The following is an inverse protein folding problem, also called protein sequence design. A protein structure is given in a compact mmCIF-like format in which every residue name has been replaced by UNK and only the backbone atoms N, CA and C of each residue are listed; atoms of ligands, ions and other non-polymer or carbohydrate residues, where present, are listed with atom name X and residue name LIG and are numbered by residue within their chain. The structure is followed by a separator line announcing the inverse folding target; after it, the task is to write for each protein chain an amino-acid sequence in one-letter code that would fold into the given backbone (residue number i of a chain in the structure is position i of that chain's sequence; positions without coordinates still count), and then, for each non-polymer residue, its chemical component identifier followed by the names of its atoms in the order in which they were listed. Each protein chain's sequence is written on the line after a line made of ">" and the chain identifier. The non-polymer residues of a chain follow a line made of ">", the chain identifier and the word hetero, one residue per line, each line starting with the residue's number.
data_IF_293910816790
#
_entry.id   IF_293910816790
#
_cell.length_a   1.000
_cell.length_b   1.000
_cell.length_c   1.000
_cell.angle_alpha   90.00
_cell.angle_beta   90.00
_cell.angle_gamma   90.00
#
_symmetry.space_group_name_H-M   'P 1'
#
loop_
_entity.id
_entity.type
_entity.pdbx_description
1 polymer ?
#
# COMPACT_ATOMS: atom_id res chain seq x y z
N UNK A 1 40.01 19.91 27.78
CA UNK A 1 38.42 20.75 27.14
C UNK A 1 37.69 19.66 27.20
N UNK A 2 36.82 19.69 27.89
CA UNK A 2 35.65 18.86 28.66
C UNK A 2 34.17 19.85 27.68
N UNK A 3 34.13 18.98 26.59
CA UNK A 3 33.27 19.45 25.81
C UNK A 3 31.02 19.18 26.56
N UNK A 4 31.17 19.82 26.91
CA UNK A 4 29.24 19.63 27.69
C UNK A 4 29.40 19.41 26.02
N UNK A 5 28.65 18.38 26.16
CA UNK A 5 27.21 18.02 25.33
C UNK A 5 26.09 18.51 25.75
N UNK A 6 25.83 19.58 24.99
CA UNK A 6 24.71 20.28 25.11
C UNK A 6 23.46 19.39 24.94
N UNK A 7 22.67 19.67 25.39
CA UNK A 7 21.92 18.74 25.41
C UNK A 7 20.56 18.92 24.32
N UNK A 8 20.92 18.55 23.07
CA UNK A 8 20.14 19.00 21.92
C UNK A 8 18.39 18.86 22.02
N UNK A 9 17.43 19.66 22.34
CA UNK A 9 16.23 19.65 22.54
C UNK A 9 15.64 18.25 21.39
N UNK A 10 14.31 17.53 22.25
CA UNK A 10 14.07 16.24 21.28
C UNK A 10 13.61 17.05 19.95
N UNK A 11 13.34 18.03 19.66
CA UNK A 11 13.02 18.13 18.06
C UNK A 11 14.09 18.34 17.39
N UNK A 12 15.16 19.10 17.76
CA UNK A 12 17.00 19.05 17.34
C UNK A 12 17.50 17.78 16.50
N UNK A 13 17.26 16.95 17.49
CA UNK A 13 17.82 15.28 17.73
C UNK A 13 17.02 14.55 16.42
N UNK A 14 15.96 15.03 16.12
CA UNK A 14 15.20 14.53 14.70
C UNK A 14 15.62 15.35 13.43
N UNK A 15 15.87 16.57 13.76
CA UNK A 15 16.02 17.42 12.64
C UNK A 15 17.35 16.97 12.30
N UNK A 16 18.44 16.92 12.98
CA UNK A 16 19.71 16.77 12.81
C UNK A 16 19.70 15.40 11.96
N UNK A 17 19.21 14.30 12.15
CA UNK A 17 19.25 12.87 11.60
C UNK A 17 18.65 13.03 10.42
N UNK A 18 17.14 14.04 10.00
CA UNK A 18 17.09 14.37 8.93
C UNK A 18 17.93 14.79 7.90
N UNK A 19 18.17 15.80 8.12
CA UNK A 19 19.64 16.55 7.62
C UNK A 19 20.46 15.78 7.38
N UNK A 20 21.32 14.88 8.09
CA UNK A 20 22.32 13.54 7.90
C UNK A 20 21.57 12.83 6.87
N UNK A 21 20.64 12.96 6.40
CA UNK A 21 19.88 11.82 5.60
C UNK A 21 19.17 11.83 4.56
N UNK A 22 20.16 13.82 3.89
CA UNK A 22 19.65 14.28 3.26
C UNK A 22 18.95 15.32 2.56
N UNK A 23 17.75 15.28 3.86
CA UNK A 23 16.36 16.54 3.87
C UNK A 23 17.03 17.91 4.12
N UNK A 24 16.48 18.41 3.42
CA UNK A 24 17.10 20.05 3.49
C UNK A 24 15.92 20.71 4.29
N UNK A 25 15.54 21.88 5.16
CA UNK A 25 15.16 22.07 6.24
C UNK A 25 14.51 23.36 5.78
N UNK A 26 13.18 23.87 5.63
CA UNK A 26 13.01 25.34 5.24
C UNK A 26 11.91 25.61 6.46
N UNK A 27 12.25 26.84 6.49
CA UNK A 27 11.58 27.49 8.01
C UNK A 27 10.11 28.32 7.05
N UNK A 28 8.89 28.42 7.54
CA UNK A 28 7.70 29.14 6.38
C UNK A 28 7.14 29.81 7.51
N UNK A 29 7.02 31.14 7.55
CA UNK A 29 5.95 31.98 8.12
C UNK A 29 4.89 31.41 7.95
N UNK A 30 4.61 31.57 6.63
CA UNK A 30 2.79 31.08 6.24
C UNK A 30 2.23 29.98 6.43
N UNK A 31 3.13 29.13 6.62
CA UNK A 31 3.24 27.59 7.06
C UNK A 31 2.42 28.21 8.88
N UNK A 32 3.35 28.69 9.57
CA UNK A 32 2.70 28.91 11.15
C UNK A 32 1.42 29.19 10.82
N UNK A 33 1.28 30.28 10.09
CA UNK A 33 -0.32 31.02 9.95
C UNK A 33 -1.20 30.04 9.98
N UNK A 34 -1.18 28.85 8.75
CA UNK A 34 -2.01 28.07 7.91
C UNK A 34 -2.38 26.89 8.98
N UNK A 35 -1.28 26.30 9.51
CA UNK A 35 -1.08 25.02 10.66
C UNK A 35 -0.20 24.92 11.92
N UNK A 36 -0.68 25.99 12.64
CA UNK A 36 -0.14 26.01 13.78
C UNK A 36 0.48 24.87 14.35
N UNK A 37 -0.64 23.68 14.63
CA UNK A 37 -0.57 22.43 15.17
C UNK A 37 0.12 21.16 14.56
N UNK A 38 1.08 21.58 13.37
CA UNK A 38 1.71 20.56 12.87
C UNK A 38 3.03 21.35 13.36
N UNK A 39 4.28 20.03 13.38
CA UNK A 39 5.78 20.36 13.42
C UNK A 39 6.21 20.50 12.32
N UNK A 40 5.45 20.38 10.92
CA UNK A 40 5.85 20.45 9.86
C UNK A 40 5.14 19.81 8.10
N UNK A 41 5.64 19.86 7.18
CA UNK A 41 4.89 19.43 6.45
C UNK A 41 6.18 18.46 5.29
N UNK A 42 6.70 17.72 5.22
CA UNK A 42 7.10 16.79 4.09
C UNK A 42 6.63 16.77 2.39
N UNK A 43 7.26 17.99 1.50
CA UNK A 43 7.26 17.80 0.32
C UNK A 43 6.87 16.68 -0.78
N UNK A 44 5.76 16.19 -1.29
CA UNK A 44 5.73 15.73 -1.71
C UNK A 44 4.83 14.33 -1.38
N UNK A 45 5.11 14.30 0.45
CA UNK A 45 4.55 13.10 1.21
C UNK A 45 3.00 12.86 0.48
N UNK A 46 2.17 13.51 -0.06
CA UNK A 46 0.57 13.59 -0.38
C UNK A 46 0.05 13.37 -1.31
N UNK A 47 1.67 14.53 -2.13
CA UNK A 47 1.06 14.81 -3.37
C UNK A 47 1.02 13.23 -4.42
N UNK A 48 0.11 12.70 -4.71
CA UNK A 48 -0.46 11.54 -5.00
C UNK A 48 -1.14 11.93 -6.84
N UNK A 49 -2.18 12.97 -6.50
CA UNK A 49 -2.72 13.54 -7.75
C UNK A 49 -2.60 14.10 -8.84
N UNK A 50 -0.97 14.89 -8.75
CA UNK A 50 -0.42 14.67 -9.75
C UNK A 50 0.04 13.71 -10.53
N UNK A 51 0.66 12.95 -10.01
CA UNK A 51 1.00 11.61 -10.33
C UNK A 51 -0.03 11.18 -11.03
N UNK A 52 -0.99 10.90 -11.59
CA UNK A 52 -1.95 10.61 -12.09
C UNK A 52 -2.49 10.99 -13.36
N UNK A 53 -2.42 12.56 -13.32
CA UNK A 53 -1.63 13.49 -14.97
C UNK A 53 -0.49 13.60 -15.74
N UNK A 54 0.06 12.53 -15.33
CA UNK A 54 1.43 12.13 -16.33
C UNK A 54 2.32 13.44 -16.51
N UNK A 55 1.91 13.99 -16.10
CA UNK A 55 3.38 15.42 -15.45
C UNK A 55 3.84 14.62 -14.88
N UNK A 56 5.93 14.60 -15.37
CA UNK A 56 7.00 13.86 -14.41
C UNK A 56 7.41 14.61 -13.42
N UNK A 57 6.64 14.31 -11.97
CA UNK A 57 6.88 15.05 -10.87
C UNK A 57 7.83 13.90 -10.32
N UNK A 58 9.13 14.17 -10.81
CA UNK A 58 9.62 13.83 -9.60
C UNK A 58 9.76 14.10 -8.10
N UNK A 59 9.80 12.74 -7.51
CA UNK A 59 10.20 12.60 -5.95
C UNK A 59 10.67 13.36 -5.24
N UNK A 60 11.04 15.00 -5.65
CA UNK A 60 11.93 15.62 -4.43
C UNK A 60 11.22 15.77 -3.47
N UNK A 61 10.66 14.65 -2.38
CA UNK A 61 10.40 14.46 -1.37
C UNK A 61 11.81 14.85 -0.62
N UNK A 62 12.55 15.85 -0.81
CA UNK A 62 13.61 15.89 0.01
C UNK A 62 13.70 17.43 1.13
N UNK A 63 12.47 17.56 1.12
CA UNK A 63 12.53 19.30 1.92
C UNK A 63 11.63 19.07 2.47
N UNK A 64 11.29 19.36 3.79
CA UNK A 64 11.09 19.66 5.34
C UNK A 64 10.60 20.84 5.11
N UNK A 65 9.14 21.22 4.92
CA UNK A 65 8.75 22.67 5.81
C UNK A 65 8.35 22.83 7.32
N UNK A 66 9.59 23.65 7.79
CA UNK A 66 8.85 23.75 9.40
C UNK A 66 8.03 24.66 9.67
N UNK A 67 7.28 25.24 10.60
CA UNK A 67 6.50 26.57 10.85
C UNK A 67 7.47 27.48 11.62
N UNK A 68 7.71 28.42 11.46
CA UNK A 68 8.26 29.29 12.18
C UNK A 68 8.09 29.31 13.65
N UNK A 69 6.74 29.72 13.73
CA UNK A 69 5.91 29.60 15.07
C UNK A 69 4.66 28.74 15.39
N UNK A 70 5.20 27.81 15.92
CA UNK A 70 3.99 26.72 16.78
C UNK A 70 4.03 26.54 17.73
N UNK A 71 2.27 26.27 18.11
CA UNK A 71 1.67 26.04 19.83
C UNK A 71 1.77 24.95 20.25
N UNK A 72 2.39 23.75 19.43
CA UNK A 72 3.03 22.62 19.66
C UNK A 72 4.74 22.81 20.72
N UNK A 73 4.04 22.16 21.94
CA UNK A 73 5.51 21.65 22.84
C UNK A 73 7.05 21.12 22.30
N UNK A 74 8.06 20.99 22.75
CA UNK A 74 9.34 20.67 21.85
C UNK A 74 9.18 18.83 21.63
N UNK A 75 8.59 18.41 22.62
CA UNK A 75 8.21 16.98 22.37
C UNK A 75 7.22 16.49 21.50
N UNK A 76 6.03 17.42 21.40
CA UNK A 76 5.22 16.63 20.64
C UNK A 76 5.52 17.20 19.04
N UNK A 77 6.20 18.51 19.08
CA UNK A 77 7.42 18.89 17.53
C UNK A 77 7.94 17.73 17.32
N UNK A 78 8.58 16.99 18.24
CA UNK A 78 9.42 15.74 18.01
C UNK A 78 8.62 14.43 17.16
N UNK A 79 7.72 14.23 17.99
CA UNK A 79 6.79 13.03 17.62
C UNK A 79 6.34 13.29 16.51
N UNK A 80 6.02 14.25 16.12
CA UNK A 80 5.44 14.90 14.79
C UNK A 80 6.53 14.44 13.53
N UNK A 81 7.15 15.39 13.95
CA UNK A 81 8.85 14.88 12.69
C UNK A 81 9.29 13.72 12.71
N UNK A 82 9.39 12.58 14.02
CA UNK A 82 9.43 11.49 13.64
C UNK A 82 8.51 10.61 12.97
N UNK A 83 7.42 10.83 13.00
CA UNK A 83 6.13 10.42 12.25
C UNK A 83 6.77 10.75 10.77
N UNK A 84 6.96 12.04 10.15
CA UNK A 84 7.08 12.14 8.95
C UNK A 84 8.40 11.75 8.42
N UNK A 85 9.55 11.48 8.96
CA UNK A 85 10.56 10.88 9.16
C UNK A 85 9.77 9.38 9.01
N UNK A 86 9.44 8.56 9.53
CA UNK A 86 8.81 7.31 9.84
C UNK A 86 8.26 6.81 8.48
N UNK A 87 7.57 8.11 7.98
CA UNK A 87 6.89 7.48 6.90
C UNK A 87 7.79 7.52 5.66
N UNK A 88 8.46 8.50 5.21
CA UNK A 88 9.50 9.26 4.32
C UNK A 88 10.24 7.82 4.17
N UNK A 89 10.39 7.18 4.94
CA UNK A 89 11.29 6.22 5.51
C UNK A 89 10.70 4.46 4.77
N UNK A 90 9.30 4.65 4.96
CA UNK A 90 8.05 3.61 4.81
C UNK A 90 8.13 3.69 3.02
N UNK A 91 7.98 5.09 2.62
CA UNK A 91 7.87 5.74 1.15
C UNK A 91 9.14 5.04 0.37
N UNK A 92 10.45 5.34 0.65
CA UNK A 92 11.14 5.04 0.26
C UNK A 92 11.70 3.81 -0.07
N UNK A 93 11.14 2.58 1.07
CA UNK A 93 11.80 1.65 0.97
C UNK A 93 10.32 0.50 1.02
N UNK A 94 9.26 1.15 0.13
CA UNK A 94 7.54 0.57 0.04
C UNK A 94 7.83 -0.82 -0.52
N UNK A 95 7.70 -1.46 -0.14
CA UNK A 95 7.11 -3.01 -0.33
C UNK A 95 6.29 -2.73 -1.79
N UNK A 96 6.40 -3.74 -2.36
CA UNK A 96 5.20 -3.87 -3.86
C UNK A 96 4.15 -4.11 -3.52
N UNK A 97 3.86 -4.39 -2.63
CA UNK A 97 2.04 -4.91 -2.08
C UNK A 97 1.83 -3.29 -1.34
N UNK A 98 2.62 -2.89 -0.83
CA UNK A 98 1.95 -1.36 0.10
C UNK A 98 1.70 -0.44 -1.27
N UNK A 99 1.90 -0.28 -2.59
CA UNK A 99 2.14 0.67 -3.83
C UNK A 99 0.62 0.70 -3.98
N UNK A 100 -0.55 -0.44 -3.83
CA UNK A 100 -2.03 -0.43 -3.64
C UNK A 100 -3.04 0.79 -3.08
N UNK A 101 -1.91 1.08 -1.89
CA UNK A 101 -2.65 2.19 -1.10
C UNK A 101 -2.11 3.55 -1.02
N UNK A 102 -2.94 4.20 -0.82
CA UNK A 102 -2.71 5.58 -1.06
C UNK A 102 -1.59 6.07 0.28
N UNK A 103 -0.55 7.28 0.30
CA UNK A 103 0.27 7.60 1.00
C UNK A 103 -0.50 7.83 2.11
N UNK A 104 -1.74 8.36 2.50
CA UNK A 104 -2.00 8.87 3.30
C UNK A 104 -3.34 8.05 4.10
N UNK A 105 -3.27 6.63 3.29
CA UNK A 105 -4.09 5.50 4.02
C UNK A 105 -3.83 5.56 5.55
N UNK A 106 -5.43 4.86 6.31
CA UNK A 106 -4.64 4.45 7.23
C UNK A 106 -3.74 3.59 7.51
N UNK A 107 -3.93 1.91 7.06
CA UNK A 107 -2.65 1.26 6.88
C UNK A 107 -1.42 1.65 7.02
N UNK A 108 -1.31 2.70 5.59
CA UNK A 108 -0.05 3.06 5.92
C UNK A 108 0.48 4.39 6.94
N UNK A 109 -0.41 5.34 7.03
CA UNK A 109 0.07 6.02 8.12
C UNK A 109 -0.19 4.97 9.58
N UNK A 110 -0.41 3.94 9.84
CA UNK A 110 0.12 3.57 10.74
C UNK A 110 1.21 2.32 10.59
N UNK A 111 1.33 1.73 9.85
CA UNK A 111 3.32 1.63 9.56
C UNK A 111 4.12 2.62 9.96
N UNK A 112 3.28 4.23 9.42
CA UNK A 112 4.31 5.40 9.52
C UNK A 112 4.66 5.60 11.21
N UNK A 113 3.14 5.50 12.08
CA UNK A 113 3.17 5.91 13.28
C UNK A 113 4.21 4.47 14.03
N UNK A 114 4.54 2.94 13.26
CA UNK A 114 5.07 2.10 13.93
C UNK A 114 6.75 2.58 13.65
N UNK A 115 6.99 3.54 12.74
CA UNK A 115 8.03 3.37 12.33
C UNK A 115 8.41 5.07 13.01
N UNK A 116 7.58 5.79 13.56
CA UNK A 116 7.42 6.88 14.37
C UNK A 116 7.84 6.48 15.83
N UNK A 117 7.48 5.40 16.46
CA UNK A 117 7.51 5.00 17.69
C UNK A 117 9.07 4.13 18.35
N UNK A 118 9.62 3.47 16.86
CA UNK A 118 10.83 3.18 16.53
C UNK A 118 11.66 4.30 16.83
N UNK A 119 12.10 5.38 16.00
CA UNK A 119 12.65 6.57 15.64
C UNK A 119 12.55 7.23 16.89
N UNK A 120 11.96 7.44 18.11
CA UNK A 120 11.49 7.92 19.43
C UNK A 120 12.08 7.75 20.32
N UNK A 121 11.53 6.52 20.86
CA UNK A 121 12.47 5.45 21.22
C UNK A 121 14.27 5.45 21.34
N UNK A 122 14.62 5.27 19.83
CA UNK A 122 15.98 5.08 19.89
C UNK A 122 16.88 6.65 20.04
N UNK A 123 16.09 7.36 20.01
CA UNK A 123 16.42 8.99 20.34
C UNK A 123 16.01 9.34 21.31
N UNK A 124 15.68 8.57 22.87
CA UNK A 124 15.85 8.75 23.70
C UNK A 124 14.55 9.88 24.36
N UNK A 125 13.54 9.91 22.91
CA UNK A 125 11.99 10.96 23.46
C UNK A 125 11.19 10.37 23.57
N UNK A 126 11.09 9.45 23.77
CA UNK A 126 10.33 8.61 24.56
C UNK A 126 10.22 7.24 25.41
N UNK A 127 9.95 6.84 26.48
CA UNK A 127 10.93 5.75 27.37
C UNK A 127 10.63 4.44 26.81
N UNK A 128 11.27 4.07 26.72
CA UNK A 128 11.12 2.51 25.95
C UNK A 128 10.32 1.54 27.44
N UNK A 129 9.18 0.79 26.91
CA UNK A 129 8.46 0.34 28.06
C UNK A 129 8.58 -0.36 28.86
N UNK A 130 9.41 -0.67 30.14
CA UNK A 130 9.50 -1.13 30.79
C UNK A 130 9.00 -2.76 31.22
N UNK A 131 8.01 -3.04 30.27
CA UNK A 131 7.42 -3.95 30.40
C UNK A 131 7.03 -5.09 29.00
N UNK A 132 7.51 -5.38 28.05
CA UNK A 132 6.83 -6.30 26.53
C UNK A 132 6.27 -6.69 26.54
N UNK A 133 5.06 -6.91 27.70
CA UNK A 133 3.68 -7.74 27.43
C UNK A 133 2.79 -6.96 26.03
N UNK A 134 2.59 -7.74 25.15
CA UNK A 134 1.78 -7.66 23.80
C UNK A 134 0.81 -6.59 24.13
N UNK A 135 0.41 -6.30 25.23
CA UNK A 135 -0.71 -5.12 25.39
C UNK A 135 -0.38 -3.78 26.49
N UNK A 136 0.58 -3.87 26.44
CA UNK A 136 1.22 -2.74 27.02
C UNK A 136 2.69 -1.67 26.35
N UNK A 137 1.75 -1.63 25.46
CA UNK A 137 2.18 -0.58 24.12
C UNK A 137 2.47 0.74 25.15
N UNK A 138 3.62 0.86 24.97
CA UNK A 138 4.35 2.92 25.39
C UNK A 138 3.23 3.25 26.01
N UNK A 139 3.30 3.52 27.22
CA UNK A 139 2.83 4.72 27.87
C UNK A 139 3.24 6.09 27.76
N UNK A 140 3.07 6.96 26.78
CA UNK A 140 3.41 7.69 26.28
C UNK A 140 1.76 8.59 25.85
N UNK A 141 1.62 9.48 26.42
CA UNK A 141 0.01 10.19 26.27
C UNK A 141 0.04 11.03 25.24
N UNK A 142 1.62 11.96 25.05
CA UNK A 142 1.74 12.73 24.07
C UNK A 142 1.41 11.92 22.50
N UNK A 143 2.24 10.86 22.65
CA UNK A 143 2.67 9.94 21.22
C UNK A 143 1.39 9.80 20.65
N UNK A 144 0.50 8.78 21.61
CA UNK A 144 -0.58 8.25 21.45
C UNK A 144 -1.85 9.41 21.25
N UNK A 145 -1.88 10.41 21.42
CA UNK A 145 -2.86 11.93 21.08
C UNK A 145 -2.11 12.17 19.79
N UNK A 146 -1.18 12.58 19.27
CA UNK A 146 -0.74 12.64 18.11
C UNK A 146 -0.92 11.70 16.81
N UNK A 147 -0.54 10.64 17.42
CA UNK A 147 -0.97 9.72 16.60
C UNK A 147 -2.65 9.15 16.38
N UNK A 148 -3.31 9.56 17.53
CA UNK A 148 -4.59 8.94 17.43
C UNK A 148 -5.11 10.51 16.26
N UNK A 149 -4.70 11.33 16.88
CA UNK A 149 -5.55 12.98 15.92
C UNK A 149 -4.92 12.76 14.37
N UNK A 150 -3.81 12.33 13.94
CA UNK A 150 -3.52 12.09 12.68
C UNK A 150 -4.15 11.02 11.72
N UNK A 151 -4.75 9.70 13.15
CA UNK A 151 -5.33 8.74 12.57
C UNK A 151 -6.53 8.94 12.10
N UNK A 152 -7.18 9.86 12.93
CA UNK A 152 -8.61 10.52 12.56
C UNK A 152 -8.76 10.86 11.48
N UNK A 153 -7.91 11.92 10.89
CA UNK A 153 -7.86 12.76 9.48
C UNK A 153 -7.19 11.59 8.58
N UNK A 154 -7.07 10.10 8.40
CA UNK A 154 -6.94 9.28 7.89
C UNK A 154 -7.67 9.76 6.22
N UNK A 155 -7.07 9.35 4.91
CA UNK A 155 -7.61 9.24 3.32
C UNK A 155 -8.53 8.14 3.93
N UNK A 156 -10.00 7.93 3.79
CA UNK A 156 -11.09 6.77 3.38
C UNK A 156 -10.28 5.56 2.78
N UNK A 157 -10.61 4.61 2.76
CA UNK A 157 -10.06 3.54 1.84
C UNK A 157 -11.12 3.47 0.77
N UNK A 158 -12.07 4.40 0.51
CA UNK A 158 -12.82 3.97 -0.61
C UNK A 158 -11.97 3.89 -2.56
N UNK A 159 -11.30 4.60 -2.38
CA UNK A 159 -10.03 4.96 -3.60
C UNK A 159 -9.01 4.13 -3.59
N UNK A 160 -8.64 3.03 -2.93
CA UNK A 160 -8.02 2.57 -2.81
C UNK A 160 -8.17 0.96 -3.02
N UNK A 161 -9.74 0.74 -2.85
CA UNK A 161 -9.97 -0.40 -2.97
C UNK A 161 -10.87 -0.07 -4.87
N UNK A 162 -10.80 0.84 -5.47
CA UNK A 162 -11.16 0.96 -7.17
C UNK A 162 -9.69 0.67 -7.60
N UNK A 163 -8.31 0.99 -7.29
CA UNK A 163 -7.02 0.58 -7.93
C UNK A 163 -6.93 -0.75 -7.79
N UNK A 164 -7.00 -1.31 -6.42
CA UNK A 164 -7.06 -2.90 -6.36
C UNK A 164 -8.19 -3.32 -7.63
N UNK A 165 -9.26 -3.47 -7.83
CA UNK A 165 -10.27 -3.44 -8.41
C UNK A 165 -10.04 -3.25 -10.06
N UNK A 166 -9.43 -2.43 -10.35
CA UNK A 166 -9.16 -1.99 -11.50
C UNK A 166 -7.84 -3.03 -12.42
N UNK A 167 -6.70 -2.99 -11.46
CA UNK A 167 -5.66 -4.01 -11.26
C UNK A 167 -6.14 -5.59 -11.35
N UNK A 168 -6.83 -6.03 -10.55
CA UNK A 168 -7.34 -7.05 -10.46
C UNK A 168 -8.39 -7.65 -11.59
N UNK A 169 -9.42 -6.74 -12.63
CA UNK A 169 -10.18 -6.81 -13.25
C UNK A 169 -9.15 -7.46 -14.37
N UNK A 170 -8.47 -6.56 -14.88
CA UNK A 170 -7.06 -6.99 -15.69
C UNK A 170 -6.40 -8.27 -15.58
N UNK A 171 -6.13 -8.33 -14.49
CA UNK A 171 -5.18 -9.74 -14.26
C UNK A 171 -6.15 -10.58 -14.30
N UNK A 172 -7.32 -11.04 -14.29
CA UNK A 172 -8.42 -11.56 -14.63
C UNK A 172 -8.63 -12.29 -16.10
N UNK A 173 -9.02 -10.70 -16.84
CA UNK A 173 -8.90 -10.98 -17.98
C UNK A 173 -7.48 -11.47 -18.69
N UNK A 174 -6.39 -11.29 -18.14
CA UNK A 174 -5.56 -11.24 -19.06
C UNK A 174 -4.90 -12.89 -18.50
N UNK A 175 -5.29 -13.79 -17.43
CA UNK A 175 -5.08 -15.18 -17.04
C UNK A 175 -6.61 -15.81 -17.68
N UNK A 176 -7.64 -15.47 -17.77
CA UNK A 176 -8.87 -15.90 -18.87
C UNK A 176 -7.90 -16.31 -20.26
N UNK A 177 -7.40 -15.14 -20.92
CA UNK A 177 -6.84 -15.35 -22.59
C UNK A 177 -5.96 -15.91 -22.51
N UNK A 178 -4.94 -15.74 -21.61
CA UNK A 178 -3.79 -17.25 -21.49
C UNK A 178 -4.33 -18.44 -21.17
N UNK A 179 -5.40 -18.69 -20.39
CA UNK A 179 -5.99 -20.49 -20.37
C UNK A 179 -6.41 -20.59 -21.83
N UNK A 180 -7.34 -19.64 -22.57
CA UNK A 180 -7.95 -20.00 -23.86
C UNK A 180 -6.81 -20.17 -24.65
N UNK A 181 -5.70 -19.04 -25.17
CA UNK A 181 -5.09 -19.42 -25.53
C UNK A 181 -4.22 -20.88 -25.76
N UNK A 182 -4.07 -21.46 -24.30
CA UNK A 182 -3.45 -22.50 -24.00
C UNK A 182 -4.11 -23.92 -24.64
N UNK A 183 -5.38 -23.64 -24.49
CA UNK A 183 -6.47 -24.47 -24.90
C UNK A 183 -6.29 -24.85 -26.13
N UNK A 184 -6.31 -23.22 -26.94
CA UNK A 184 -6.72 -23.57 -28.40
C UNK A 184 -5.36 -24.25 -29.48
N UNK A 185 -4.11 -23.77 -28.20
CA UNK A 185 -2.73 -24.84 -28.65
C UNK A 185 -2.74 -26.10 -28.55
N UNK A 186 -3.19 -26.49 -27.43
CA UNK A 186 -3.72 -27.88 -27.03
C UNK A 186 -4.64 -28.55 -28.29
N UNK A 187 -5.19 -28.01 -28.55
CA UNK A 187 -6.72 -28.21 -29.80
C UNK A 187 -5.94 -28.31 -30.85
N UNK A 188 -5.37 -27.67 -31.65
CA UNK A 188 -4.67 -27.20 -32.74
C UNK A 188 -3.92 -28.42 -32.71
N UNK A 189 -3.19 -28.75 -31.77
CA UNK A 189 -1.73 -30.01 -31.64
C UNK A 189 -2.37 -31.25 -31.40
N UNK A 190 -3.47 -31.51 -31.29
CA UNK A 190 -4.41 -32.21 -31.40
C UNK A 190 -4.88 -33.12 -32.92
N UNK A 191 -5.58 -31.51 -33.55
CA UNK A 191 -6.07 -31.95 -34.63
C UNK A 191 -4.98 -31.83 -36.26
N UNK A 192 -3.48 -31.92 -35.32
CA UNK A 192 -2.98 -32.05 -36.28
C UNK A 192 -2.16 -33.33 -35.81
N UNK A 193 -2.30 -33.87 -35.47
CA UNK A 193 -1.91 -35.10 -34.60
C UNK A 193 -0.97 -34.86 -34.18
N UNK A 194 -0.11 -34.13 -33.94
CA UNK A 194 1.22 -34.24 -33.29
C UNK A 194 1.22 -34.22 -31.45
N UNK A 195 -0.30 -34.73 -31.01
CA UNK A 195 -0.36 -34.50 -29.76
C UNK A 195 -1.80 -35.23 -29.58
N UNK A 196 -1.76 -36.74 -28.69
CA UNK A 196 -2.68 -37.79 -28.37
C UNK A 196 -3.23 -37.16 -27.22
N UNK A 197 -2.87 -37.02 -26.42
CA UNK A 197 -2.70 -37.06 -24.57
C UNK A 197 -3.10 -35.60 -24.51
N UNK A 198 -3.58 -35.43 -23.65
CA UNK A 198 -3.91 -33.73 -22.64
C UNK A 198 -3.05 -33.91 -21.11
N UNK A 199 -2.27 -33.41 -21.05
CA UNK A 199 -1.45 -33.26 -19.82
C UNK A 199 -2.25 -32.78 -18.46
N UNK A 200 -3.54 -32.07 -18.68
CA UNK A 200 -4.10 -31.06 -17.66
C UNK A 200 -5.42 -32.20 -17.00
N UNK A 201 -5.44 -33.46 -17.99
CA UNK A 201 -6.76 -34.04 -17.50
C UNK A 201 -7.82 -34.05 -16.43
N UNK A 202 -6.82 -33.88 -15.10
CA UNK A 202 -7.42 -33.81 -13.66
C UNK A 202 -7.63 -32.80 -13.11
N UNK A 203 -7.22 -31.41 -13.43
CA UNK A 203 -7.21 -30.27 -13.01
C UNK A 203 -8.42 -29.43 -13.70
N UNK A 204 -8.67 -30.25 -15.03
CA UNK A 204 -10.24 -28.58 -15.82
C UNK A 204 -11.20 -29.36 -15.94
N UNK A 205 -10.95 -30.71 -15.68
CA UNK A 205 -12.30 -31.74 -16.10
C UNK A 205 -12.83 -32.62 -14.99
N UNK A 206 -13.36 -32.17 -14.42
CA UNK A 206 -14.31 -33.35 -13.67
C UNK A 206 -14.98 -35.27 -14.01
N UNK A 207 -13.87 -35.58 -13.39
CA UNK A 207 -14.50 -37.12 -13.56
C UNK A 207 -15.81 -37.32 -13.96
N UNK A 208 -17.00 -36.73 -13.42
CA UNK A 208 -18.30 -36.91 -13.79
C UNK A 208 -18.65 -36.48 -15.10
N UNK A 209 -17.84 -35.78 -15.93
CA UNK A 209 -18.03 -35.13 -17.59
C UNK A 209 -17.40 -36.21 -18.64
N UNK A 210 -16.55 -36.85 -18.14
CA UNK A 210 -15.75 -37.31 -19.16
C UNK A 210 -14.68 -38.95 -18.39
N UNK A 211 -15.81 -39.93 -18.83
CA UNK A 211 -15.30 -41.31 -18.17
C UNK A 211 -14.08 -41.59 -17.91
N UNK A 212 -13.44 -42.07 -17.35
CA UNK A 212 -12.30 -42.53 -16.85
C UNK A 212 -12.28 -43.49 -18.04
N UNK A 213 -11.57 -43.68 -19.00
CA UNK A 213 -10.62 -44.80 -19.63
C UNK A 213 -9.76 -45.05 -20.92
N UNK A 214 -10.40 -43.27 -21.21
CA UNK A 214 -9.51 -43.67 -22.94
C UNK A 214 -8.42 -42.85 -22.40
N UNK A 215 -7.09 -43.19 -22.50
CA UNK A 215 -6.04 -42.34 -22.54
C UNK A 215 -5.61 -41.70 -24.25
N UNK A 216 -6.23 -41.86 -25.26
CA UNK A 216 -6.49 -41.26 -26.58
C UNK A 216 -7.86 -40.44 -26.24
N UNK A 217 -7.51 -39.24 -25.59
CA UNK A 217 -8.79 -39.16 -26.15
C UNK A 217 -8.83 -37.40 -26.79
N UNK A 218 -9.81 -37.09 -27.96
CA UNK A 218 -9.80 -35.79 -28.69
C UNK A 218 -10.81 -34.48 -28.10
N UNK A 219 -10.01 -33.77 -27.63
CA UNK A 219 -11.54 -32.68 -27.27
C UNK A 219 -11.84 -32.38 -28.28
N UNK A 220 -13.54 -32.51 -28.10
CA UNK A 220 -14.50 -32.10 -29.80
C UNK A 220 -14.49 -31.14 -28.88
N UNK A 221 -14.94 -30.23 -30.62
CA UNK A 221 -15.14 -28.62 -30.35
C UNK A 221 -16.03 -27.97 -29.61
N UNK A 222 -17.04 -29.08 -29.19
CA UNK A 222 -18.09 -28.84 -28.92
C UNK A 222 -17.75 -28.53 -26.69
N UNK A 223 -16.84 -29.72 -26.86
CA UNK A 223 -16.54 -29.60 -25.34
C UNK A 223 -15.61 -28.40 -25.05
N UNK A 224 -15.03 -28.23 -25.59
CA UNK A 224 -13.70 -26.69 -25.73
C UNK A 224 -14.68 -25.51 -25.64
N UNK A 225 -15.69 -25.21 -26.23
CA UNK A 225 -16.69 -24.37 -26.07
C UNK A 225 -17.90 -24.29 -25.14
N UNK A 226 -17.68 -25.70 -24.26
CA UNK A 226 -18.74 -25.74 -23.10
C UNK A 226 -17.50 -25.39 -21.85
N UNK A 227 -16.36 -25.51 -22.01
CA UNK A 227 -15.34 -25.40 -21.02
C UNK A 227 -14.66 -24.06 -20.76
N UNK A 228 -14.68 -23.78 -22.15
CA UNK A 228 -14.33 -22.24 -22.46
C UNK A 228 -16.00 -21.37 -22.18
N UNK A 229 -16.86 -21.59 -22.28
CA UNK A 229 -17.85 -20.80 -21.71
C UNK A 229 -18.03 -21.05 -20.54
N UNK A 230 -17.68 -21.48 -19.18
CA UNK A 230 -18.18 -22.03 -18.12
C UNK A 230 -16.66 -21.61 -17.28
N UNK A 231 -15.33 -21.35 -17.89
CA UNK A 231 -14.11 -20.52 -17.64
C UNK A 231 -14.90 -19.08 -17.59
N UNK A 232 -15.35 -18.97 -19.01
CA UNK A 232 -15.76 -17.21 -19.06
C UNK A 232 -17.41 -16.78 -18.24
N UNK A 233 -18.23 -17.43 -18.32
CA UNK A 233 -19.60 -17.97 -16.43
C UNK A 233 -18.75 -17.16 -15.73
N UNK A 234 -17.52 -17.90 -14.74
CA UNK A 234 -16.67 -18.27 -13.58
C UNK A 234 -16.00 -16.49 -13.34
N UNK A 235 -15.65 -15.76 -14.92
CA UNK A 235 -14.67 -14.89 -14.90
C UNK A 235 -15.84 -13.67 -14.66
N UNK A 236 -17.02 -13.74 -15.48
CA UNK A 236 -18.54 -13.24 -15.70
C UNK A 236 -18.92 -13.02 -14.14
N UNK A 237 -19.11 -14.36 -13.44
CA UNK A 237 -19.79 -13.79 -12.16
C UNK A 237 -18.61 -13.23 -11.26
N UNK A 238 -17.80 -14.05 -11.02
CA UNK A 238 -16.54 -12.58 -10.44
C UNK A 238 -16.67 -11.67 -10.61
N UNK A 239 -16.86 -11.25 -11.80
CA UNK A 239 -16.71 -9.59 -12.47
C UNK A 239 -17.94 -8.85 -12.37
N UNK A 240 -19.58 -9.46 -11.88
CA UNK A 240 -20.36 -8.83 -11.72
C UNK A 240 -20.76 -9.29 -10.33
N UNK A 241 -20.45 -9.76 -9.32
CA UNK A 241 -20.31 -10.21 -8.07
C UNK A 241 -19.44 -8.74 -7.65
N UNK A 242 -18.25 -8.51 -8.19
CA UNK A 242 -17.20 -6.92 -7.91
C UNK A 242 -17.89 -6.10 -8.51
N UNK A 243 -18.58 -5.83 -9.75
CA UNK A 243 -18.97 -4.41 -9.67
C UNK A 243 -20.80 -4.45 -8.99
N UNK A 244 -21.07 -5.60 -8.51
CA UNK A 244 -22.64 -5.42 -7.73
C UNK A 244 -22.12 -4.93 -6.55
N UNK A 245 -21.02 -5.46 -5.90
CA UNK A 245 -20.50 -4.78 -4.44
C UNK A 245 -19.90 -2.86 -4.86
N UNK A 246 -19.95 -2.62 -5.84
CA UNK A 246 -19.55 -1.26 -6.42
C UNK A 246 -21.25 -0.49 -6.50
N UNK A 247 -22.01 -1.26 -7.12
CA UNK A 247 -23.28 -0.62 -7.56
C UNK A 247 -24.02 -0.20 -6.10
N UNK A 248 -23.68 -1.57 -5.08
CA UNK A 248 -24.94 -1.24 -3.75
C UNK A 248 -23.78 -0.12 -3.09
N UNK A 249 -22.53 0.42 -3.63
CA UNK A 249 -22.07 1.43 -2.49
C UNK A 249 -22.59 3.20 -3.24
N UNK A 250 -23.29 3.05 -4.16
CA UNK A 250 -23.71 4.46 -5.02
C UNK A 250 -24.95 4.68 -4.52
N UNK A 251 -25.73 3.90 -3.98
CA UNK A 251 -27.38 3.78 -3.20
C UNK A 251 -27.54 4.08 -1.96
N UNK A 252 -26.34 4.43 -1.14
CA UNK A 252 -26.50 5.50 0.20
C UNK A 252 -25.32 6.22 -0.16
#
# INVERSE_FOLDING_TARGET
>A
MSQKKEMQSPKEKILSLMVEEGIEIKESFSFSLIRPFTAGYLKGMYDFEEKCRGYGVERNSNTLIVPQFTDLNEKEQAIDLAYLWGHHLLMNNKSCWLEVFHPDSYLIKKLGWRKAKEICIKQGIIEVPRKSFKFFEVNDIDFESRKKLSLNHSYRPLFDGLKILGRFSRVLVSVYLRILMILLIIWGLQFSGAMQYIPFKTIVFSEKLFGIENEHYVLSGQEIIDVSGSLYLIVLITYILFEGFKALRNSR
#
